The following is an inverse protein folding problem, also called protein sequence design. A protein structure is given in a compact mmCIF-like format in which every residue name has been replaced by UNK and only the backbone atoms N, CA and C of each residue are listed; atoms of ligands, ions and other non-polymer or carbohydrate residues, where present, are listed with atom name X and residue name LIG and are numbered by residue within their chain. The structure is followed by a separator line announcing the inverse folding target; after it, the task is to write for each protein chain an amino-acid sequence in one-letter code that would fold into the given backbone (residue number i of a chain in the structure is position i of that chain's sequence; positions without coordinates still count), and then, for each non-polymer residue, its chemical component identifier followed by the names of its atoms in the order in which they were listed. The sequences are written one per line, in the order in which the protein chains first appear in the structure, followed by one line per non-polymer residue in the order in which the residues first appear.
data_IF_018080206712
#
_entry.id   IF_018080206712
#
_cell.length_a   1.000
_cell.length_b   1.000
_cell.length_c   1.000
_cell.angle_alpha   90.00
_cell.angle_beta   90.00
_cell.angle_gamma   90.00
#
_symmetry.space_group_name_H-M   'P 1'
#
loop_
_entity.id
_entity.type
_entity.pdbx_description
1 polymer ?
#
# COMPACT_ATOMS: atom_id res chain seq x y z
N UNK A 1 -6.82 13.52 11.00
CA UNK A 1 -8.21 13.55 10.48
C UNK A 1 -8.08 12.34 10.63
N UNK A 2 -9.87 11.54 10.81
CA UNK A 2 -10.35 11.69 11.46
C UNK A 2 -11.21 10.33 10.19
N UNK A 3 -11.91 9.15 10.62
CA UNK A 3 -12.26 8.15 9.74
C UNK A 3 -13.18 9.22 8.49
N UNK A 4 -14.04 9.50 9.80
CA UNK A 4 -15.93 10.34 8.65
C UNK A 4 -15.13 11.27 7.97
N UNK A 5 -14.02 11.89 8.53
CA UNK A 5 -13.36 13.31 8.29
C UNK A 5 -12.77 12.58 6.33
N UNK A 6 -11.96 11.25 7.03
CA UNK A 6 -11.15 10.96 5.34
C UNK A 6 -12.53 10.14 4.87
N UNK A 7 -14.01 9.64 5.12
CA UNK A 7 -14.60 9.20 4.13
C UNK A 7 -15.26 10.71 3.10
N UNK A 8 -15.36 11.42 3.63
CA UNK A 8 -16.22 12.64 3.30
C UNK A 8 -15.37 13.85 2.63
N UNK A 9 -13.63 13.17 2.37
CA UNK A 9 -12.90 14.09 1.76
C UNK A 9 -12.35 13.21 0.43
N UNK A 10 -13.29 13.45 -0.57
CA UNK A 10 -12.99 12.69 -2.05
C UNK A 10 -11.59 13.11 -2.47
N UNK A 11 -11.09 14.51 -1.93
CA UNK A 11 -9.99 14.54 -2.83
C UNK A 11 -8.68 13.51 -2.03
N UNK A 12 -8.62 13.61 -0.64
CA UNK A 12 -7.68 12.74 -0.27
C UNK A 12 -7.92 11.13 -0.46
N UNK A 13 -9.38 10.72 -0.33
CA UNK A 13 -9.47 9.75 -0.43
C UNK A 13 -9.34 8.97 -1.96
N UNK A 14 -9.57 9.70 -3.04
CA UNK A 14 -8.67 9.48 -4.26
C UNK A 14 -7.15 9.72 -4.36
N UNK A 15 -6.90 10.54 -3.26
CA UNK A 15 -5.14 10.74 -3.77
C UNK A 15 -4.40 9.25 -2.90
N UNK A 16 -5.53 8.92 -1.91
CA UNK A 16 -4.70 7.85 -0.55
C UNK A 16 -5.08 6.67 -2.17
N UNK A 17 -6.31 5.80 -2.61
CA UNK A 17 -6.12 5.03 -3.22
C UNK A 17 -5.48 5.15 -4.39
N UNK A 18 -4.67 6.00 -5.22
CA UNK A 18 -4.01 6.18 -6.05
C UNK A 18 -2.28 5.86 -5.98
N UNK A 19 -2.37 6.12 -4.55
CA UNK A 19 -0.88 6.16 -3.63
C UNK A 19 -0.83 4.37 -3.51
N UNK A 20 -2.57 3.57 -2.89
CA UNK A 20 -2.10 1.86 -2.83
C UNK A 20 -2.08 1.53 -4.04
N UNK A 21 -2.95 2.07 -5.13
CA UNK A 21 -2.73 1.59 -6.46
C UNK A 21 -1.11 0.95 -6.74
N UNK A 22 -0.22 2.19 -6.69
CA UNK A 22 1.61 2.43 -6.91
C UNK A 22 2.27 1.75 -6.50
N UNK A 23 1.77 1.14 -4.98
CA UNK A 23 2.45 0.38 -4.00
C UNK A 23 2.11 -0.76 -4.56
N UNK A 24 0.83 -1.21 -4.91
CA UNK A 24 0.49 -2.79 -5.40
C UNK A 24 1.25 -2.93 -6.54
N UNK A 25 1.52 -1.99 -7.90
CA UNK A 25 2.01 -2.03 -8.75
C UNK A 25 4.01 -2.49 -8.68
N UNK A 26 4.32 -1.40 -7.64
CA UNK A 26 5.36 -1.76 -6.91
C UNK A 26 5.81 -3.25 -6.78
N UNK A 27 4.84 -4.22 -5.74
CA UNK A 27 5.02 -4.93 -4.93
C UNK A 27 4.79 -6.09 -6.10
N UNK A 28 4.10 -5.84 -6.95
CA UNK A 28 3.89 -7.07 -8.32
C UNK A 28 5.24 -7.02 -9.01
N UNK A 29 5.88 -5.72 -8.95
CA UNK A 29 7.14 -5.51 -10.13
C UNK A 29 8.16 -6.11 -9.72
N UNK A 30 8.42 -5.86 -8.05
CA UNK A 30 9.67 -7.08 -7.20
C UNK A 30 9.51 -7.70 -6.82
N UNK A 31 8.07 -8.65 -7.90
CA UNK A 31 7.68 -10.19 -7.85
C UNK A 31 8.24 -11.07 -6.22
N UNK A 32 9.09 -11.92 -6.77
CA UNK A 32 9.19 -12.88 -5.50
C UNK A 32 10.48 -12.32 -4.33
N UNK A 33 11.08 -11.19 -5.07
CA UNK A 33 12.13 -10.12 -4.21
C UNK A 33 11.56 -9.58 -3.11
N UNK A 34 10.36 -9.11 -3.35
CA UNK A 34 9.72 -8.75 -2.20
C UNK A 34 9.39 -10.04 -0.82
N UNK A 35 9.19 -11.21 -1.14
CA UNK A 35 9.23 -11.86 -0.47
C UNK A 35 9.87 -12.64 0.23
N UNK A 36 10.96 -12.34 -0.66
CA UNK A 36 12.60 -12.66 0.03
C UNK A 36 13.16 -11.70 1.05
N UNK A 37 12.97 -10.31 0.89
CA UNK A 37 13.30 -9.05 1.58
C UNK A 37 12.07 -8.82 2.86
N UNK A 38 11.12 -9.22 2.67
CA UNK A 38 10.22 -8.88 3.96
C UNK A 38 9.18 -10.06 3.68
N UNK A 39 9.81 -11.12 4.65
CA UNK A 39 8.80 -12.18 4.38
C UNK A 39 7.45 -12.14 5.40
N UNK A 40 7.16 -11.42 6.51
CA UNK A 40 6.24 -10.74 7.57
C UNK A 40 4.91 -10.75 6.38
N UNK A 41 5.08 -9.65 5.21
CA UNK A 41 4.03 -8.99 4.89
C UNK A 41 3.14 -10.00 4.07
N UNK A 42 1.69 -9.84 3.89
CA UNK A 42 1.13 -10.35 2.93
C UNK A 42 0.91 -10.26 1.35
N UNK A 43 2.08 -10.30 0.69
CA UNK A 43 2.32 -10.04 -0.74
C UNK A 43 1.56 -9.85 -1.25
N UNK A 44 0.57 -11.67 -1.56
CA UNK A 44 -0.21 -11.28 -2.40
C UNK A 44 -1.66 -10.68 -2.19
N UNK A 45 -1.67 -10.80 -1.01
CA UNK A 45 -2.97 -9.30 -0.73
C UNK A 45 -2.34 -7.72 -1.18
N UNK A 46 -1.27 -7.48 -1.29
CA UNK A 46 -0.71 -6.39 -1.43
C UNK A 46 -0.37 -5.94 -2.80
N UNK A 47 -0.18 -7.30 -3.69
CA UNK A 47 -0.62 -7.10 -5.20
C UNK A 47 -1.84 -6.96 -5.55
N UNK A 48 -2.97 -7.93 -5.16
CA UNK A 48 -4.35 -7.58 -5.62
C UNK A 48 -4.96 -6.73 -4.81
N UNK A 49 -4.33 -5.81 -3.85
CA UNK A 49 -4.61 -4.57 -3.27
C UNK A 49 -5.76 -3.34 -4.73
N UNK A 50 -4.04 -3.39 -5.63
CA UNK A 50 -4.73 -2.42 -6.57
C UNK A 50 -5.77 -2.76 -7.73
N UNK A 51 -5.54 -4.26 -7.31
CA UNK A 51 -7.07 -4.39 -8.24
C UNK A 51 -8.12 -4.11 -7.89
N UNK A 52 -8.66 -4.64 -6.58
CA UNK A 52 -9.44 -4.31 -5.68
C UNK A 52 -9.77 -3.12 -5.88
N UNK A 53 -9.00 -1.84 -5.54
CA UNK A 53 -9.23 -1.17 -5.32
C UNK A 53 -9.72 0.17 -7.45
N UNK A 54 -9.24 -0.76 -8.12
CA UNK A 54 -10.05 -0.47 -9.51
C UNK A 54 -11.28 -0.90 -10.32
N UNK A 55 -11.60 -2.18 -9.01
CA UNK A 55 -12.71 -2.84 -9.46
C UNK A 55 -13.87 -2.49 -8.67
N UNK A 56 -13.44 -2.64 -7.32
CA UNK A 56 -14.63 -2.14 -6.42
C UNK A 56 -14.61 -0.53 -6.08
N UNK A 57 -14.11 0.13 -7.21
CA UNK A 57 -14.21 1.87 -6.41
C UNK A 57 -15.53 3.02 -6.41
N UNK A 58 -16.97 1.85 -7.32
CA UNK A 58 -18.00 2.63 -6.84
C UNK A 58 -18.40 1.73 -5.65
N UNK A 59 -18.11 0.63 -4.59
CA UNK A 59 -18.77 0.07 -3.59
C UNK A 59 -17.92 0.45 -2.32
N UNK A 60 -16.44 0.42 -2.87
CA UNK A 60 -15.46 0.24 -1.45
C UNK A 60 -15.48 0.85 -0.44
N UNK A 61 -15.94 0.23 0.67
CA UNK A 61 -15.73 1.00 2.17
C UNK A 61 -14.45 1.43 2.36
N UNK A 62 -15.29 2.92 2.89
CA UNK A 62 -14.20 3.78 3.23
C UNK A 62 -13.14 3.24 4.09
N UNK A 63 -14.05 2.13 4.88
CA UNK A 63 -13.28 2.01 6.01
C UNK A 63 -12.37 0.90 5.81
N UNK A 64 -12.01 0.51 4.63
CA UNK A 64 -11.27 -0.49 4.13
C UNK A 64 -10.16 -0.41 3.94
N UNK A 65 -10.18 1.04 3.42
CA UNK A 65 -9.40 1.62 3.09
C UNK A 65 -8.89 2.58 3.86
N UNK A 66 -9.39 2.82 4.98
CA UNK A 66 -8.89 3.33 5.96
C UNK A 66 -8.44 2.47 7.03
N UNK A 67 -8.74 1.05 7.03
CA UNK A 67 -7.90 0.44 8.17
C UNK A 67 -6.59 -0.26 7.57
N UNK A 68 -6.30 -0.30 6.14
CA UNK A 68 -5.40 -0.58 5.62
C UNK A 68 -4.26 0.50 5.64
N UNK A 69 -4.37 1.80 5.72
CA UNK A 69 -3.49 2.82 5.75
C UNK A 69 -3.51 3.17 6.90
N UNK A 70 -4.20 3.22 8.19
CA UNK A 70 -3.86 3.19 9.71
C UNK A 70 -3.11 1.82 9.93
N UNK A 71 -3.23 0.72 9.74
CA UNK A 71 -3.08 -0.68 10.68
C UNK A 71 -1.96 -1.46 10.12
N UNK A 72 -1.88 -1.09 8.60
CA UNK A 72 -1.09 -2.01 7.61
C UNK A 72 0.11 -1.26 7.01
N UNK A 73 -0.21 0.09 6.60
CA UNK A 73 0.99 0.65 5.83
C UNK A 73 1.78 1.25 6.92
N UNK A 74 1.59 1.46 8.16
CA UNK A 74 2.90 2.09 9.06
C UNK A 74 3.83 1.22 9.25
N UNK A 75 3.47 -0.29 9.11
CA UNK A 75 4.33 -1.57 9.16
C UNK A 75 5.28 -1.64 7.91
N UNK A 76 4.51 -1.89 6.77
CA UNK A 76 4.82 -1.96 5.61
C UNK A 76 6.19 -0.77 5.35
N UNK A 77 5.38 0.45 5.72
CA UNK A 77 7.08 1.88 5.50
C UNK A 77 7.87 1.52 5.89
N UNK A 78 7.55 1.33 7.33
CA UNK A 78 9.23 0.64 8.06
C UNK A 78 9.93 -0.48 7.86
N UNK A 79 9.96 -1.42 7.46
CA UNK A 79 9.90 -2.19 7.10
C UNK A 79 10.50 -2.50 5.43
N UNK A 80 10.29 -1.73 4.47
CA UNK A 80 10.32 -1.37 3.46
C UNK A 80 11.93 -0.07 3.68
N UNK A 81 11.55 0.83 4.55
CA UNK A 81 12.75 1.55 4.46
C UNK A 81 13.71 1.07 4.78
N UNK A 82 13.77 0.32 6.16
CA UNK A 82 14.86 -0.43 6.79
C UNK A 82 15.52 -1.50 5.63
N UNK A 83 14.74 -2.26 4.84
CA UNK A 83 15.27 -2.93 3.53
C UNK A 83 15.88 -1.96 2.33
N UNK A 84 15.65 -0.60 2.39
CA UNK A 84 16.27 0.11 1.51
C UNK A 84 17.68 0.45 1.60
N UNK A 85 17.53 1.21 3.08
CA UNK A 85 19.21 1.42 3.52
C UNK A 85 19.59 0.20 4.13
N UNK A 86 19.58 -0.61 3.41
CA UNK A 86 20.47 -2.45 3.62
C UNK A 86 20.80 -2.37 2.13
N UNK A 87 20.11 -1.76 1.27
CA UNK A 87 20.75 -1.98 -0.38
C UNK A 87 22.09 -1.05 -0.51
N UNK A 88 22.87 -1.39 -1.15
CA UNK A 88 23.84 -0.79 -1.15
C UNK A 88 23.50 0.86 -2.49
N UNK A 89 23.66 1.71 -1.85
CA UNK A 89 23.69 3.07 -3.31
C UNK A 89 24.31 2.63 -4.07
N UNK A 90 23.61 1.95 -5.27
CA UNK A 90 24.10 1.81 -6.61
C UNK A 90 24.45 3.02 -6.65
N UNK A 91 25.58 3.94 -6.33
CA UNK A 91 26.05 5.08 -6.99
C UNK A 91 26.29 5.30 -8.19
N UNK A 92 26.12 6.07 -8.31
CA UNK A 92 25.87 6.92 -9.56
C UNK A 92 27.30 7.62 -9.82
#
# INVERSE_FOLDING_TARGET
MDRDSFAKDRRTRDATERCLSRISEAAVKLGAQAETMLPQHPWRQIRDLGNVIRHVYDNLDADIVWSIVVERLPALLADARQAAGRLPDDGS
#
